data_IF_220366912823
#
_entry.id   IF_220366912823
#
_cell.length_a   1.000
_cell.length_b   1.000
_cell.length_c   1.000
_cell.angle_alpha   90.00
_cell.angle_beta   90.00
_cell.angle_gamma   90.00
#
_symmetry.space_group_name_H-M   'P 1'
#
loop_
_entity.id
_entity.type
_entity.pdbx_description
1 polymer ?
#
# COMPACT_ATOMS: atom_id res chain seq x y z
N UNK A 1 -0.46 -2.46 -24.43
CA UNK A 1 -0.20 -1.88 -23.19
C UNK A 1 0.36 -1.75 -22.76
N UNK A 2 1.32 -1.16 -21.74
CA UNK A 2 2.95 -0.96 -21.02
C UNK A 2 2.49 -1.81 -19.74
N UNK A 3 3.41 -2.97 -20.02
CA UNK A 3 3.46 -3.77 -19.05
C UNK A 3 4.54 -3.85 -17.60
N UNK A 4 3.99 -2.85 -16.94
CA UNK A 4 4.94 -1.95 -16.40
C UNK A 4 5.61 -2.91 -14.82
N UNK A 5 4.69 -3.35 -14.20
CA UNK A 5 4.94 -4.34 -12.98
C UNK A 5 5.41 -5.42 -13.18
N UNK A 6 5.56 -5.99 -14.30
CA UNK A 6 6.45 -7.24 -14.93
C UNK A 6 7.93 -6.78 -14.41
N UNK A 7 8.03 -5.49 -15.65
CA UNK A 7 9.66 -5.20 -15.84
C UNK A 7 10.15 -4.88 -14.05
N UNK A 8 9.24 -4.38 -12.89
CA UNK A 8 10.12 -4.38 -11.84
C UNK A 8 10.58 -5.63 -11.28
N UNK A 9 10.16 -6.78 -11.68
CA UNK A 9 10.20 -8.35 -10.71
C UNK A 9 11.73 -8.76 -11.40
N UNK A 10 11.57 -8.25 -12.96
CA UNK A 10 13.14 -8.44 -13.58
C UNK A 10 14.31 -8.00 -12.80
N UNK A 11 14.54 -6.97 -12.23
CA UNK A 11 14.90 -6.32 -11.21
C UNK A 11 15.86 -6.98 -10.27
N UNK A 12 14.81 -8.12 -9.35
CA UNK A 12 15.51 -8.88 -8.43
C UNK A 12 16.44 -10.32 -9.18
N UNK A 13 16.49 -10.29 -10.81
CA UNK A 13 17.52 -10.99 -10.95
C UNK A 13 18.36 -10.40 -11.86
N UNK A 14 18.65 -9.43 -11.57
CA UNK A 14 19.72 -8.63 -12.52
C UNK A 14 21.00 -8.35 -11.30
N UNK A 15 22.23 -7.98 -11.56
CA UNK A 15 22.85 -7.61 -10.56
C UNK A 15 22.68 -6.16 -10.59
N UNK A 16 23.03 -5.49 -9.43
CA UNK A 16 22.80 -4.51 -8.84
C UNK A 16 24.30 -3.89 -8.36
N UNK A 17 24.98 -2.51 -8.32
CA UNK A 17 25.69 -2.41 -7.64
C UNK A 17 24.99 -2.02 -6.33
N UNK A 18 25.53 -2.18 -5.21
CA UNK A 18 25.02 -1.50 -3.29
C UNK A 18 25.52 -0.30 -3.40
N UNK A 19 24.34 0.24 -2.97
CA UNK A 19 25.05 2.12 -2.22
C UNK A 19 25.06 1.77 -0.58
N UNK A 20 26.07 1.89 -0.52
CA UNK A 20 26.32 2.40 1.29
C UNK A 20 24.99 3.28 1.38
N UNK A 21 24.07 3.68 1.81
CA UNK A 21 23.17 4.41 2.41
C UNK A 21 23.57 5.26 3.76
N UNK A 22 24.56 4.65 4.62
CA UNK A 22 24.85 5.65 5.57
C UNK A 22 25.72 6.58 4.76
N UNK A 23 26.97 6.37 3.76
CA UNK A 23 27.55 7.10 3.30
C UNK A 23 27.03 8.10 2.34
N UNK A 24 25.71 7.70 1.48
CA UNK A 24 25.04 8.25 1.54
C UNK A 24 24.34 9.35 1.76
N UNK A 25 23.82 9.28 3.13
CA UNK A 25 22.78 10.13 4.26
C UNK A 25 23.51 11.18 4.11
N UNK A 26 25.39 10.93 4.45
CA UNK A 26 26.72 11.86 5.20
C UNK A 26 26.49 12.76 3.94
N UNK A 27 26.50 11.94 2.70
CA UNK A 27 26.92 13.11 1.78
C UNK A 27 25.71 13.74 0.77
N UNK A 28 24.64 13.62 0.84
CA UNK A 28 23.00 14.36 1.04
C UNK A 28 22.97 15.31 2.07
N UNK A 29 23.06 14.38 3.26
CA UNK A 29 22.62 15.23 4.79
C UNK A 29 21.39 16.18 4.70
N UNK A 30 19.98 15.24 4.26
CA UNK A 30 18.78 15.90 4.15
C UNK A 30 18.53 16.67 5.29
N UNK A 31 18.83 17.69 5.76
CA UNK A 31 17.88 17.95 6.87
C UNK A 31 16.00 17.94 6.99
N UNK A 32 15.55 18.73 6.33
CA UNK A 32 14.03 18.28 5.77
C UNK A 32 13.89 17.42 4.76
N UNK A 33 12.48 16.66 4.44
CA UNK A 33 11.97 15.96 3.38
C UNK A 33 11.06 16.60 3.52
N UNK A 34 9.96 16.50 2.12
CA UNK A 34 8.82 16.10 2.23
C UNK A 34 8.17 15.40 0.95
N UNK A 35 7.62 14.39 0.86
CA UNK A 35 6.97 13.40 0.28
C UNK A 35 5.62 13.64 -0.28
N UNK A 36 5.39 14.07 -1.75
CA UNK A 36 4.13 14.06 -1.50
C UNK A 36 3.10 13.33 -2.59
N UNK A 37 2.91 12.48 -2.08
CA UNK A 37 1.70 10.80 -2.64
C UNK A 37 0.73 11.92 -4.12
N UNK A 38 0.00 10.86 -4.32
CA UNK A 38 -0.89 10.75 -5.58
C UNK A 38 -2.60 10.95 -5.32
N UNK A 39 -2.66 10.88 -4.05
CA UNK A 39 -4.04 11.15 -3.41
C UNK A 39 -4.47 12.49 -3.87
N UNK A 40 -6.32 12.55 -4.16
CA UNK A 40 -6.35 13.88 -4.58
C UNK A 40 -6.26 14.74 -3.47
N UNK A 41 -6.30 16.23 -3.84
CA UNK A 41 -6.44 17.17 -3.30
C UNK A 41 -5.43 18.47 -3.75
N UNK A 42 -5.24 19.59 -2.73
CA UNK A 42 -4.59 20.96 -3.30
C UNK A 42 -2.72 20.45 -2.66
N UNK A 43 -1.98 20.70 -2.99
CA UNK A 43 -0.31 20.36 -2.63
C UNK A 43 0.54 21.64 -2.83
N UNK A 44 1.08 21.90 -2.27
CA UNK A 44 2.35 22.75 -1.98
C UNK A 44 3.79 22.66 -1.95
N UNK A 45 4.61 22.23 -2.73
CA UNK A 45 6.18 22.25 -2.19
C UNK A 45 6.46 22.58 -1.06
N UNK A 46 7.43 22.11 -0.29
CA UNK A 46 7.51 22.88 1.02
C UNK A 46 8.72 23.60 0.63
N UNK A 47 8.56 24.61 1.47
CA UNK A 47 9.42 26.33 1.34
C UNK A 47 10.53 25.72 1.40
N UNK A 48 10.90 24.36 2.16
CA UNK A 48 12.32 24.36 2.99
C UNK A 48 12.84 22.66 2.70
N UNK A 49 13.66 22.69 2.83
CA UNK A 49 14.36 21.29 2.11
C UNK A 49 13.65 20.71 0.93
N UNK A 50 13.86 19.55 0.60
CA UNK A 50 13.94 18.86 -0.30
C UNK A 50 11.99 18.57 -0.73
N UNK A 51 11.32 18.19 -1.81
CA UNK A 51 9.87 17.97 -2.01
C UNK A 51 10.28 16.73 -2.74
N UNK A 52 9.84 15.38 -2.27
CA UNK A 52 10.08 14.32 -3.56
C UNK A 52 8.72 14.14 -4.38
N UNK A 53 8.22 14.06 -5.37
CA UNK A 53 6.62 13.68 -6.01
C UNK A 53 6.82 12.58 -6.80
N UNK A 54 6.22 12.39 -7.30
CA UNK A 54 5.52 11.31 -7.99
C UNK A 54 4.79 11.21 -9.41
N UNK A 55 5.01 10.81 -10.10
CA UNK A 55 3.97 10.65 -11.48
C UNK A 55 2.78 11.75 -11.57
N UNK A 56 2.28 11.31 -10.32
CA UNK A 56 0.43 11.29 -10.44
C UNK A 56 0.27 13.13 -10.05
N UNK A 57 1.19 13.19 -9.70
CA UNK A 57 1.70 14.78 -8.94
C UNK A 57 2.06 15.41 -10.39
N UNK A 58 1.25 16.36 -10.75
CA UNK A 58 1.82 17.35 -12.08
C UNK A 58 2.20 18.26 -11.53
N UNK A 59 3.39 18.67 -12.27
CA UNK A 59 4.46 19.54 -11.59
C UNK A 59 4.74 20.60 -12.80
N UNK A 60 4.79 21.81 -13.25
CA UNK A 60 5.23 22.98 -13.65
C UNK A 60 7.46 22.46 -13.81
N UNK A 61 8.24 21.85 -14.40
CA UNK A 61 9.39 22.17 -14.71
C UNK A 61 10.43 23.82 -14.09
N UNK A 62 9.75 24.53 -14.92
CA UNK A 62 9.44 25.89 -14.66
C UNK A 62 9.65 26.69 -13.18
N UNK A 63 8.63 25.86 -12.45
CA UNK A 63 8.47 26.84 -11.32
C UNK A 63 9.50 25.98 -9.77
N UNK A 64 10.84 24.99 -10.35
CA UNK A 64 11.45 24.69 -9.36
C UNK A 64 12.68 25.92 -9.44
N UNK A 65 12.69 27.21 -8.72
CA UNK A 65 13.70 28.12 -8.80
C UNK A 65 14.68 27.57 -7.59
N UNK A 66 14.79 26.80 -6.99
CA UNK A 66 15.66 26.40 -6.25
C UNK A 66 16.61 24.34 -6.50
N UNK A 67 15.40 23.99 -7.55
CA UNK A 67 16.16 22.07 -7.36
C UNK A 67 15.21 21.45 -6.31
N UNK A 68 14.36 22.37 -5.29
CA UNK A 68 13.93 21.92 -4.26
C UNK A 68 12.95 20.61 -4.50
N UNK A 69 12.07 20.37 -5.84
CA UNK A 69 11.59 19.26 -6.54
C UNK A 69 12.17 18.65 -6.92
N UNK A 70 12.26 17.00 -6.36
CA UNK A 70 12.48 15.45 -7.15
C UNK A 70 11.98 14.90 -7.31
N UNK A 71 11.42 14.35 -8.52
CA UNK A 71 10.61 13.84 -9.18
C UNK A 71 10.75 12.20 -9.31
N UNK A 72 9.90 10.97 -8.80
CA UNK A 72 10.54 9.72 -9.03
C UNK A 72 8.90 9.21 -9.50
N UNK A 73 9.70 8.12 -10.95
CA UNK A 73 9.29 7.61 -11.80
C UNK A 73 9.14 6.12 -12.29
N UNK A 74 8.05 5.20 -12.31
CA UNK A 74 9.04 3.98 -12.39
C UNK A 74 9.55 3.42 -13.70
N UNK A 75 10.53 3.50 -13.73
CA UNK A 75 11.68 2.76 -14.89
C UNK A 75 11.17 1.97 -16.02
N UNK A 76 10.04 1.36 -15.56
CA UNK A 76 9.42 0.55 -16.63
C UNK A 76 8.46 1.18 -17.89
N UNK A 77 8.26 2.58 -17.52
CA UNK A 77 7.89 4.00 -18.88
C UNK A 77 8.96 4.84 -18.99
N UNK A 78 10.11 4.25 -18.48
CA UNK A 78 10.82 5.52 -19.11
C UNK A 78 12.59 4.17 -19.86
N UNK A 79 12.32 3.26 -20.24
CA UNK A 79 13.42 2.24 -20.76
C UNK A 79 14.58 2.15 -19.85
N UNK A 80 14.26 2.67 -18.70
CA UNK A 80 15.58 2.32 -17.45
C UNK A 80 16.12 1.16 -17.82
N UNK A 81 17.60 1.35 -16.92
CA UNK A 81 18.28 -0.09 -16.67
C UNK A 81 18.03 0.09 -15.04
N UNK A 82 16.90 0.88 -14.63
CA UNK A 82 16.95 0.89 -13.11
C UNK A 82 15.35 0.24 -12.77
N UNK A 83 14.89 0.27 -11.59
CA UNK A 83 13.41 0.10 -11.30
C UNK A 83 12.84 1.39 -11.36
N UNK A 84 13.46 2.33 -10.86
CA UNK A 84 12.70 3.96 -10.57
C UNK A 84 13.26 4.83 -12.05
N UNK A 85 13.16 5.84 -11.77
CA UNK A 85 13.54 7.49 -12.34
C UNK A 85 13.76 8.38 -11.29
N UNK A 86 14.71 8.57 -11.59
CA UNK A 86 15.15 10.11 -10.63
C UNK A 86 15.10 10.86 -11.58
N UNK A 87 14.50 12.57 -11.32
CA UNK A 87 14.67 13.78 -11.80
C UNK A 87 14.54 14.75 -11.25
N UNK A 88 15.70 15.81 -11.11
CA UNK A 88 15.35 17.10 -10.31
C UNK A 88 16.61 17.43 -8.84
N UNK A 89 17.36 16.13 -8.91
CA UNK A 89 18.49 16.11 -8.17
C UNK A 89 20.08 16.03 -9.06
N UNK A 90 20.70 16.45 -8.15
CA UNK A 90 22.12 16.08 -9.09
C UNK A 90 22.63 15.06 -8.73
N UNK A 91 22.25 14.31 -7.35
CA UNK A 91 22.68 12.56 -7.59
C UNK A 91 21.53 11.96 -7.56
N UNK A 92 20.72 11.82 -8.90
CA UNK A 92 19.79 11.25 -9.48
C UNK A 92 20.05 9.93 -9.64
N UNK A 93 21.31 9.76 -10.05
CA UNK A 93 21.72 8.17 -10.52
C UNK A 93 22.03 7.62 -9.20
N UNK A 94 22.16 8.06 -7.59
CA UNK A 94 22.72 7.47 -6.53
C UNK A 94 21.25 7.12 -5.88
N UNK A 95 20.39 7.99 -5.79
CA UNK A 95 19.25 8.29 -5.48
C UNK A 95 18.12 6.77 -6.03
N UNK A 96 18.46 6.88 -7.85
CA UNK A 96 17.87 5.61 -8.20
C UNK A 96 18.30 4.19 -8.02
N UNK A 97 19.51 4.08 -7.91
CA UNK A 97 20.33 2.91 -7.35
C UNK A 97 19.43 2.48 -5.88
N UNK A 98 19.69 3.63 -5.39
CA UNK A 98 19.42 3.27 -3.29
C UNK A 98 17.58 3.42 -3.53
N UNK A 99 17.17 3.63 -4.01
CA UNK A 99 15.73 3.14 -4.30
C UNK A 99 15.34 1.90 -4.86
N UNK A 100 15.78 1.59 -5.75
CA UNK A 100 15.89 -0.18 -6.30
C UNK A 100 16.59 -0.86 -5.43
N UNK A 101 17.65 -0.40 -4.50
CA UNK A 101 17.95 -2.04 -3.52
C UNK A 101 16.99 -2.01 -2.48
N UNK A 102 16.74 -0.76 -1.82
CA UNK A 102 15.20 -0.78 -0.66
C UNK A 102 14.20 -1.54 -1.45
N UNK A 103 14.07 -0.98 -2.54
CA UNK A 103 12.73 -2.16 -3.24
C UNK A 103 12.70 -3.78 -3.10
N UNK A 104 14.12 -3.97 -3.76
CA UNK A 104 14.70 -5.48 -3.49
C UNK A 104 14.76 -5.95 -1.88
N UNK A 105 14.99 -5.68 -1.63
CA UNK A 105 15.16 -5.79 0.61
C UNK A 105 13.54 -5.54 1.02
N UNK A 106 13.05 -4.74 0.24
CA UNK A 106 11.21 -4.94 0.59
C UNK A 106 10.38 -6.28 0.26
N UNK A 107 10.56 -6.15 -0.67
CA UNK A 107 10.39 -7.53 -1.75
C UNK A 107 9.90 -8.68 -0.96
N UNK A 108 10.69 -9.88 -0.48
CA UNK A 108 10.87 -10.55 0.48
C UNK A 108 9.99 -10.59 1.72
N UNK A 109 9.61 -9.26 1.90
CA UNK A 109 8.90 -8.68 3.40
C UNK A 109 7.20 -8.81 2.70
N UNK A 110 7.10 -8.16 1.41
CA UNK A 110 5.90 -8.22 1.19
C UNK A 110 5.15 -8.79 0.20
N UNK A 111 6.03 -9.87 -0.35
CA UNK A 111 5.77 -11.03 -1.26
C UNK A 111 5.32 -10.47 -2.54
N UNK A 112 5.83 -8.93 -2.61
CA UNK A 112 5.44 -8.38 -4.24
C UNK A 112 6.24 -7.20 -4.23
N UNK A 113 6.45 -6.60 -5.62
CA UNK A 113 7.49 -5.33 -5.65
C UNK A 113 6.91 -4.48 -4.89
N UNK A 114 7.00 -3.25 -4.19
CA UNK A 114 6.77 -2.28 -3.30
C UNK A 114 6.32 -1.27 -3.99
N UNK A 115 5.25 -0.66 -3.58
CA UNK A 115 5.20 0.66 -4.27
C UNK A 115 6.17 1.82 -4.15
N UNK A 116 6.01 2.82 -5.16
CA UNK A 116 7.46 3.86 -5.24
C UNK A 116 7.19 4.68 -3.67
N UNK A 117 5.98 4.55 -3.20
CA UNK A 117 5.72 5.77 -2.02
C UNK A 117 6.45 4.52 -0.45
N UNK A 118 6.06 3.63 -0.63
CA UNK A 118 6.49 2.95 0.48
C UNK A 118 8.31 2.77 0.50
N UNK A 119 8.55 2.73 -0.62
CA UNK A 119 10.39 2.65 -1.05
C UNK A 119 10.57 4.10 -0.55
N UNK A 120 10.28 4.90 -1.23
CA UNK A 120 10.47 6.10 -0.98
C UNK A 120 10.55 6.83 0.13
N UNK A 121 9.75 6.89 1.44
CA UNK A 121 9.68 7.05 2.78
C UNK A 121 10.81 5.91 3.14
N UNK A 122 10.71 4.90 2.88
CA UNK A 122 11.68 3.93 3.83
C UNK A 122 12.97 4.75 3.24
N UNK A 123 13.44 4.87 2.18
CA UNK A 123 14.85 5.33 1.94
C UNK A 123 15.27 6.74 2.73
N UNK A 124 13.89 7.55 3.06
CA UNK A 124 13.75 8.98 3.05
C UNK A 124 14.10 9.03 4.50
N UNK A 125 13.77 8.10 5.44
CA UNK A 125 13.66 7.60 6.64
C UNK A 125 15.11 7.31 7.26
N UNK A 126 16.11 6.90 6.08
CA UNK A 126 17.41 6.72 6.48
C UNK A 126 18.49 7.90 5.78
N UNK A 127 18.05 8.87 4.77
CA UNK A 127 18.87 9.46 4.37
C UNK A 127 18.43 11.19 5.44
N UNK A 128 17.57 11.47 5.87
CA UNK A 128 17.06 12.24 6.20
C UNK A 128 17.28 12.73 8.00
N UNK A 129 17.28 13.55 8.48
CA UNK A 129 16.53 13.66 9.93
C UNK A 129 14.97 13.98 10.21
N UNK A 130 14.48 15.03 9.34
CA UNK A 130 12.97 15.10 9.19
C UNK A 130 12.37 14.75 7.73
N UNK A 131 11.53 13.54 8.47
CA UNK A 131 10.57 13.25 7.15
C UNK A 131 9.03 13.74 7.10
N UNK A 132 8.34 14.57 6.44
CA UNK A 132 6.95 14.76 5.97
C UNK A 132 6.16 13.99 5.11
N UNK A 133 5.36 13.05 5.35
CA UNK A 133 5.08 12.73 4.20
C UNK A 133 3.38 13.39 3.94
N UNK A 134 2.55 13.63 2.97
CA UNK A 134 1.31 14.27 2.71
C UNK A 134 0.66 13.19 1.21
N UNK A 135 -0.74 13.21 1.35
CA UNK A 135 -1.38 12.71 0.40
C UNK A 135 -1.06 11.16 -0.19
N UNK A 136 -0.84 10.83 0.91
CA UNK A 136 -0.28 9.53 0.95
C UNK A 136 -0.86 8.68 1.76
N UNK A 137 -1.75 7.61 2.02
CA UNK A 137 -1.76 6.64 3.39
C UNK A 137 -1.48 5.64 3.08
N UNK A 138 -0.61 5.07 2.33
CA UNK A 138 -0.76 3.73 1.75
C UNK A 138 -1.79 2.93 1.89
N UNK A 139 -3.18 3.57 1.56
CA UNK A 139 -4.65 2.59 1.44
C UNK A 139 -5.06 3.42 0.61
N UNK A 140 -4.74 3.13 -1.04
CA UNK A 140 -6.07 3.17 -1.86
C UNK A 140 -6.96 2.48 -1.77
N UNK A 141 -8.22 2.85 -2.15
CA UNK A 141 -9.36 1.91 -2.57
C UNK A 141 -9.39 1.13 -3.52
N UNK A 142 -9.92 -0.55 -3.13
CA UNK A 142 -9.69 -1.44 -4.07
C UNK A 142 -11.15 -1.30 -4.72
N UNK A 143 -12.19 -0.74 -4.38
CA UNK A 143 -13.41 -0.49 -4.92
C UNK A 143 -13.27 -0.27 -6.51
N UNK A 144 -14.00 -0.74 -7.11
CA UNK A 144 -14.15 -0.57 -8.81
C UNK A 144 -15.32 0.68 -9.10
N UNK A 145 -14.43 1.25 -9.84
CA UNK A 145 -15.75 2.32 -10.14
C UNK A 145 -16.79 1.31 -11.58
N UNK A 146 -17.44 1.81 -11.67
CA UNK A 146 -18.34 1.37 -12.52
C UNK A 146 -18.49 1.40 -14.01
N UNK A 147 -17.47 2.38 -14.04
CA UNK A 147 -16.79 2.70 -15.71
C UNK A 147 -15.48 2.15 -16.46
N UNK A 148 -14.87 1.41 -15.22
CA UNK A 148 -14.06 0.49 -15.80
C UNK A 148 -14.15 -0.47 -16.18
N UNK A 149 -13.72 -0.90 -17.25
CA UNK A 149 -14.35 -2.05 -17.94
C UNK A 149 -13.66 -3.76 -17.24
N UNK A 150 -14.23 -4.22 -17.35
CA UNK A 150 -14.25 -6.07 -16.46
C UNK A 150 -12.75 -6.67 -16.60
N UNK A 151 -12.49 -6.92 -18.02
CA UNK A 151 -11.27 -6.80 -18.28
C UNK A 151 -9.55 -6.02 -17.87
N UNK A 152 -10.17 -5.06 -17.87
CA UNK A 152 -9.28 -3.93 -16.85
C UNK A 152 -9.09 -4.30 -15.10
N UNK A 153 -7.77 -4.27 -14.94
CA UNK A 153 -7.68 -4.10 -13.49
C UNK A 153 -7.26 -2.49 -13.10
N UNK A 154 -7.88 -2.29 -11.18
CA UNK A 154 -7.04 -1.29 -10.99
C UNK A 154 -6.02 -1.14 -10.39
N UNK A 155 -5.04 -0.13 -11.13
CA UNK A 155 -3.77 0.21 -11.03
C UNK A 155 -3.03 0.23 -9.66
N UNK A 156 -4.04 0.18 -8.41
CA UNK A 156 -3.88 0.20 -6.75
C UNK A 156 -3.60 -1.60 -6.82
N UNK A 157 -4.17 -2.59 -7.42
CA UNK A 157 -4.16 -4.00 -6.88
C UNK A 157 -3.05 -4.86 -6.81
N UNK A 158 -2.03 -4.21 -7.99
CA UNK A 158 -0.45 -5.18 -7.74
C UNK A 158 0.21 -4.90 -6.25
N UNK A 159 -0.15 -4.01 -5.74
CA UNK A 159 0.51 -4.11 -4.04
C UNK A 159 -0.17 -4.90 -3.11
N UNK A 160 0.83 -5.30 -2.36
CA UNK A 160 0.46 -5.64 -0.92
C UNK A 160 0.19 -4.52 -0.02
N UNK A 161 -1.15 -3.57 -0.21
CA UNK A 161 -0.99 -2.24 0.73
C UNK A 161 -0.84 -2.48 2.01
N UNK A 162 -1.31 -3.82 2.13
CA UNK A 162 -1.70 -4.16 3.92
C UNK A 162 -0.13 -4.26 4.40
N UNK A 163 0.22 -5.04 3.84
CA UNK A 163 1.79 -5.55 4.00
C UNK A 163 2.56 -4.26 3.89
N UNK A 164 2.68 -2.88 3.04
CA UNK A 164 3.09 -1.91 3.01
C UNK A 164 2.68 -1.20 4.12
N UNK A 165 1.58 -0.81 4.58
CA UNK A 165 1.12 -0.06 6.11
C UNK A 165 1.87 -0.91 7.29
N UNK A 166 2.01 -2.46 7.09
CA UNK A 166 2.56 -3.14 8.23
C UNK A 166 4.09 -2.69 8.74
N UNK A 167 4.67 -2.92 7.30
CA UNK A 167 6.04 -1.94 7.47
C UNK A 167 6.20 -0.95 7.63
N UNK A 168 5.39 0.03 7.18
CA UNK A 168 4.81 1.58 7.69
C UNK A 168 5.20 1.47 9.08
N UNK A 169 4.26 0.81 9.35
CA UNK A 169 3.91 1.10 11.16
C UNK A 169 5.33 0.93 12.28
N UNK A 170 5.99 0.75 11.94
CA UNK A 170 6.74 0.20 12.51
C UNK A 170 8.22 1.47 12.63
N UNK A 171 7.93 2.73 11.34
CA UNK A 171 8.27 3.45 12.09
C UNK A 171 7.55 5.10 11.53
N UNK A 172 6.18 4.54 11.53
CA UNK A 172 5.00 5.87 11.28
C UNK A 172 5.30 6.71 12.44
N UNK A 173 5.59 6.85 13.97
CA UNK A 173 6.09 7.53 14.78
C UNK A 173 6.86 8.53 14.73
N UNK A 174 8.00 8.03 14.09
CA UNK A 174 9.12 9.38 13.61
C UNK A 174 8.58 9.79 12.43
N UNK A 175 7.74 10.09 12.01
CA UNK A 175 7.55 10.81 11.05
C UNK A 175 6.15 11.28 10.85
N UNK A 176 6.74 13.03 10.20
CA UNK A 176 5.08 13.81 10.41
C UNK A 176 4.17 13.13 9.27
N UNK A 177 3.04 12.39 9.84
CA UNK A 177 2.53 11.73 8.20
C UNK A 177 0.71 11.40 9.22
N UNK A 178 0.48 12.44 9.06
CA UNK A 178 -1.43 12.45 9.93
C UNK A 178 -2.27 11.66 8.90
N UNK A 179 -2.54 11.55 7.53
CA UNK A 179 -3.17 10.51 6.99
C UNK A 179 -2.46 9.26 7.12
N UNK A 180 -1.54 8.71 7.61
CA UNK A 180 -1.93 7.12 8.30
C UNK A 180 -2.15 6.72 9.12
N UNK A 181 -2.74 7.50 9.98
CA UNK A 181 -3.18 7.22 11.34
C UNK A 181 -4.88 6.61 11.28
N UNK A 182 -5.23 5.27 11.52
CA UNK A 182 -6.71 4.84 11.07
C UNK A 182 -7.40 5.25 12.23
N UNK A 183 -8.49 5.95 12.04
CA UNK A 183 -9.19 6.24 13.60
C UNK A 183 -10.28 5.57 13.56
N UNK A 184 -11.13 4.67 14.59
CA UNK A 184 -12.09 4.03 14.64
C UNK A 184 -13.30 4.68 14.41
N UNK A 185 -13.62 6.01 14.58
CA UNK A 185 -14.88 6.64 13.41
C UNK A 185 -14.90 6.26 12.07
N UNK A 186 -13.80 6.45 10.85
CA UNK A 186 -13.84 5.94 9.95
C UNK A 186 -14.57 4.49 9.81
N UNK A 187 -14.36 3.71 10.62
CA UNK A 187 -14.93 1.83 10.08
C UNK A 187 -15.64 1.90 10.28
N UNK A 188 -16.96 2.45 11.25
CA UNK A 188 -17.70 2.80 11.77
C UNK A 188 -18.72 2.95 10.19
N UNK A 189 -18.19 4.52 9.99
CA UNK A 189 -18.94 5.21 8.58
C UNK A 189 -18.55 4.04 7.43
N UNK A 190 -17.44 3.68 7.14
CA UNK A 190 -17.60 2.30 6.04
C UNK A 190 -18.61 1.18 6.14
N UNK A 191 -18.86 0.84 7.72
CA UNK A 191 -19.51 0.27 7.79
C UNK A 191 -20.97 0.01 7.35
N UNK A 192 -21.22 1.50 7.91
CA UNK A 192 -23.03 2.21 7.53
C UNK A 192 -23.26 2.12 6.27
N UNK A 193 -22.14 2.85 5.43
CA UNK A 193 -22.52 2.70 3.78
C UNK A 193 -22.38 1.94 3.30
N UNK A 194 -21.65 0.66 3.80
CA UNK A 194 -21.68 -0.41 2.88
C UNK A 194 -23.23 -1.32 3.60
N UNK A 195 -23.44 -1.13 4.55
CA UNK A 195 -25.27 -1.58 5.29
C UNK A 195 -26.06 -1.07 4.32
N UNK A 196 -25.98 0.12 3.93
CA UNK A 196 -26.89 0.80 2.85
C UNK A 196 -27.09 0.54 1.47
N UNK A 197 -26.22 -0.31 0.93
CA UNK A 197 -25.70 -1.00 -0.15
C UNK A 197 -26.37 -1.89 -0.53
N UNK A 198 -26.62 -2.71 0.68
CA UNK A 198 -27.26 -4.04 1.41
C UNK A 198 -28.34 -3.65 1.17
N UNK A 199 -29.25 -3.55 -0.16
CA UNK A 199 -30.91 -3.66 -0.36
C UNK A 199 -31.23 -5.23 -0.44
N UNK A 200 -31.54 -6.18 0.23
CA UNK A 200 -32.51 -7.25 0.20
C UNK A 200 -31.49 -8.41 -0.14
N UNK A 201 -31.70 -9.63 0.32
CA UNK A 201 -30.76 -10.94 0.52
C UNK A 201 -29.83 -11.72 1.05
N UNK A 202 -29.42 -11.23 2.17
CA UNK A 202 -28.42 -11.52 2.89
C UNK A 202 -29.50 -12.40 4.52
N UNK A 203 -29.30 -13.76 4.71
CA UNK A 203 -29.14 -14.43 5.65
C UNK A 203 -28.03 -13.81 6.59
N UNK A 204 -27.37 -13.06 7.39
CA UNK A 204 -26.54 -12.56 7.98
C UNK A 204 -26.34 -14.07 8.74
N UNK A 205 -25.46 -14.55 8.33
CA UNK A 205 -24.72 -15.51 9.00
C UNK A 205 -24.07 -14.92 10.53
N UNK A 206 -24.72 -15.97 11.81
CA UNK A 206 -24.16 -15.67 12.96
C UNK A 206 -23.20 -15.27 12.73
N UNK A 207 -22.63 -14.04 13.39
CA UNK A 207 -21.10 -13.30 13.58
C UNK A 207 -19.79 -13.93 14.12
N UNK A 208 -19.47 -15.54 13.23
CA UNK A 208 -18.14 -15.86 13.67
C UNK A 208 -17.11 -15.24 13.65
N UNK A 209 -16.05 -16.34 13.96
CA UNK A 209 -14.84 -15.38 13.91
C UNK A 209 -14.57 -14.98 12.31
N UNK A 210 -14.30 -14.01 11.80
CA UNK A 210 -14.45 -13.55 10.80
C UNK A 210 -12.74 -14.15 9.67
N UNK A 211 -11.30 -14.79 10.85
CA UNK A 211 -10.86 -15.02 10.15
C UNK A 211 -11.10 -16.59 9.65
N UNK A 212 -11.69 -16.87 10.20
CA UNK A 212 -12.21 -18.38 9.73
C UNK A 212 -13.31 -18.19 8.23
N UNK A 213 -13.79 -16.59 7.78
CA UNK A 213 -14.03 -16.78 6.60
C UNK A 213 -12.71 -16.27 5.77
N UNK A 214 -12.23 -15.53 6.42
CA UNK A 214 -11.18 -15.26 5.47
C UNK A 214 -10.32 -16.04 4.74
N UNK A 215 -9.88 -17.67 5.84
CA UNK A 215 -9.09 -18.91 5.26
C UNK A 215 -10.27 -19.03 4.44
N UNK A 216 -11.61 -19.61 4.05
CA UNK A 216 -12.05 -20.00 2.95
C UNK A 216 -11.99 -19.20 2.04
N UNK A 217 -12.16 -18.42 1.76
CA UNK A 217 -11.91 -17.02 0.97
C UNK A 217 -10.08 -17.70 0.08
N UNK A 218 -9.00 -17.84 1.17
CA UNK A 218 -7.91 -18.20 0.72
C UNK A 218 -7.63 -19.36 0.11
N UNK A 219 -8.85 -20.41 0.95
CA UNK A 219 -8.64 -21.82 0.20
C UNK A 219 -9.52 -22.03 -1.05
N UNK A 220 -10.00 -20.98 -2.02
CA UNK A 220 -10.67 -21.24 -2.78
C UNK A 220 -9.65 -20.37 -3.88
N UNK A 221 -9.55 -21.23 -5.06
CA UNK A 221 -8.66 -20.96 -5.85
C UNK A 221 -8.61 -19.53 -6.70
N UNK A 222 -7.47 -18.87 -7.08
CA UNK A 222 -7.96 -17.88 -8.15
C UNK A 222 -8.08 -18.42 -9.41
N UNK A 223 -9.47 -17.83 -9.83
CA UNK A 223 -10.05 -17.96 -11.50
C UNK A 223 -11.00 -17.31 -11.42
N UNK A 224 -11.27 -17.09 -12.91
CA UNK A 224 -11.92 -15.45 -13.54
C UNK A 224 -13.33 -16.81 -13.74
N UNK A 225 -13.24 -17.82 -14.29
CA UNK A 225 -14.17 -18.92 -14.57
C UNK A 225 -15.09 -19.73 -13.44
N UNK A 226 -14.77 -18.83 -12.05
CA UNK A 226 -15.64 -19.32 -10.83
C UNK A 226 -17.16 -19.65 -10.79
N UNK A 227 -17.75 -21.02 -10.65
CA UNK A 227 -19.66 -21.52 -10.95
C UNK A 227 -20.34 -20.22 -9.93
N UNK A 228 -21.34 -19.38 -10.41
CA UNK A 228 -22.32 -18.33 -10.36
C UNK A 228 -22.04 -18.84 -8.89
N UNK A 229 -22.32 -20.24 -8.26
CA UNK A 229 -23.60 -20.32 -7.01
C UNK A 229 -22.06 -20.37 -6.26
N UNK A 230 -21.04 -20.32 -6.29
CA UNK A 230 -19.29 -20.31 -5.34
C UNK A 230 -19.32 -18.41 -5.11
N UNK A 231 -19.26 -17.79 -6.43
CA UNK A 231 -19.20 -16.35 -6.56
C UNK A 231 -20.50 -15.79 -5.49
N UNK A 232 -21.70 -16.04 -5.54
CA UNK A 232 -22.77 -15.67 -4.73
C UNK A 232 -22.51 -16.11 -3.11
N UNK A 233 -21.81 -17.67 -3.22
CA UNK A 233 -21.15 -17.87 -1.94
C UNK A 233 -20.07 -16.72 -0.89
N UNK A 234 -19.16 -16.40 -1.64
CA UNK A 234 -18.18 -15.96 -1.37
C UNK A 234 -18.45 -14.59 -1.19
N UNK A 235 -19.42 -13.60 -2.10
CA UNK A 235 -20.24 -12.34 -1.90
C UNK A 235 -20.60 -12.21 -0.85
N UNK A 236 -21.18 -13.39 0.21
CA UNK A 236 -22.10 -13.38 1.13
C UNK A 236 -20.97 -13.38 2.52
N UNK A 237 -19.93 -14.15 2.21
CA UNK A 237 -18.60 -13.94 3.22
C UNK A 237 -18.38 -12.40 2.76
N UNK A 238 -17.70 -11.65 1.94
CA UNK A 238 -17.42 -10.37 1.84
C UNK A 238 -18.44 -9.83 2.70
N UNK A 239 -19.40 -9.65 2.36
CA UNK A 239 -20.59 -8.94 2.63
C UNK A 239 -20.76 -9.01 4.37
N UNK A 240 -20.67 -10.34 4.79
CA UNK A 240 -20.50 -10.38 6.53
C UNK A 240 -19.18 -10.06 7.25
N UNK A 241 -17.85 -10.06 6.11
CA UNK A 241 -16.80 -9.78 6.82
C UNK A 241 -16.94 -8.15 6.60
N UNK A 242 -17.08 -7.52 5.93
CA UNK A 242 -17.51 -5.94 5.24
C UNK A 242 -18.67 -5.48 6.75
N UNK A 243 -19.52 -5.64 7.01
CA UNK A 243 -20.35 -5.39 7.91
C UNK A 243 -19.69 -6.37 9.54
N UNK A 244 -18.67 -6.78 9.76
CA UNK A 244 -18.54 -7.72 10.90
C UNK A 244 -17.76 -5.92 11.81
N UNK A 245 -18.49 -5.79 13.06
CA UNK A 245 -17.74 -4.74 13.59
C UNK A 245 -16.20 -4.81 14.07
N UNK A 246 -15.67 -3.87 14.04
CA UNK A 246 -14.35 -4.05 14.61
C UNK A 246 -13.77 -4.74 15.91
N UNK A 247 -14.76 -4.58 16.47
CA UNK A 247 -14.90 -5.17 18.30
C UNK A 247 -14.73 -6.46 18.18
N UNK A 248 -15.13 -7.00 16.99
CA UNK A 248 -15.63 -8.57 16.80
C UNK A 248 -14.03 -9.18 16.11
N UNK A 249 -13.86 -8.53 14.88
CA UNK A 249 -12.46 -8.16 14.09
C UNK A 249 -11.50 -8.35 15.54
N UNK A 250 -11.02 -7.29 16.31
CA UNK A 250 -10.05 -7.46 17.59
C UNK A 250 -9.92 -8.70 18.79
N UNK A 251 -11.06 -9.00 19.03
CA UNK A 251 -11.45 -10.04 19.66
C UNK A 251 -10.80 -11.35 19.26
N UNK A 252 -10.65 -11.53 18.13
CA UNK A 252 -10.12 -12.64 17.44
C UNK A 252 -8.61 -11.96 16.54
N UNK A 253 -8.68 -11.30 16.34
CA UNK A 253 -7.12 -11.26 16.00
C UNK A 253 -5.65 -11.45 16.24
N UNK A 254 -4.94 -12.17 16.06
CA UNK A 254 -3.51 -12.18 16.26
C UNK A 254 -2.81 -11.24 14.76
N UNK A 255 -1.71 -11.75 15.24
CA UNK A 255 -0.48 -10.97 14.02
C UNK A 255 -0.09 -11.42 12.89
N UNK A 256 -0.27 -12.86 13.07
CA UNK A 256 0.08 -14.25 12.14
C UNK A 256 -1.18 -14.40 11.41
N UNK A 257 -2.61 -13.97 11.68
CA UNK A 257 -3.76 -14.20 11.01
C UNK A 257 -3.81 -12.79 10.06
N UNK A 258 -3.37 -11.41 10.34
CA UNK A 258 -3.35 -10.81 9.70
C UNK A 258 -3.05 -10.49 8.84
N UNK A 259 -1.26 -10.59 9.19
CA UNK A 259 -0.52 -11.37 7.82
C UNK A 259 -0.63 -12.16 6.91
N UNK A 260 -1.45 -12.94 7.25
CA UNK A 260 -1.87 -14.11 6.29
C UNK A 260 -2.60 -13.87 5.20
N UNK A 261 -3.71 -12.93 5.87
CA UNK A 261 -4.86 -12.54 4.76
C UNK A 261 -4.24 -11.37 3.94
N UNK A 262 -2.95 -11.01 4.17
CA UNK A 262 -2.40 -9.75 2.64
C UNK A 262 -2.77 -10.09 1.61
N UNK A 263 -2.62 -11.54 1.47
CA UNK A 263 -2.51 -12.01 0.06
C UNK A 263 -3.54 -12.34 -0.65
N UNK A 264 -4.74 -11.91 -0.06
CA UNK A 264 -6.71 -12.31 -0.70
C UNK A 264 -6.29 -11.09 -1.12
N UNK A 265 -5.93 -9.89 -0.82
CA UNK A 265 -6.07 -7.97 -1.34
C UNK A 265 -5.15 -7.77 -2.33
N UNK A 266 -4.29 -8.50 -3.36
CA UNK A 266 -3.47 -7.98 -4.37
C UNK A 266 -3.42 -9.25 -5.37
N UNK A 267 -3.02 -8.80 -6.67
CA UNK A 267 -2.19 -9.93 -7.80
C UNK A 267 -1.57 -9.12 -8.02
N UNK A 268 0.08 -9.25 -7.76
CA UNK A 268 1.31 -8.43 -8.38
C UNK A 268 1.05 -8.52 -10.02
N UNK A 269 1.12 -9.47 -10.44
CA UNK A 269 1.10 -10.15 -11.84
C UNK A 269 -0.25 -10.47 -12.58
N UNK A 270 -1.43 -9.49 -12.73
CA UNK A 270 -2.62 -9.45 -13.46
C UNK A 270 -2.98 -9.86 -14.76
N UNK A 271 -1.76 -9.53 -15.43
CA UNK A 271 -1.52 -9.87 -16.40
C UNK A 271 -1.09 -11.57 -16.85
N UNK A 272 -0.58 -12.13 -15.79
CA UNK A 272 -0.02 -13.16 -16.20
C UNK A 272 -0.50 -14.54 -15.43
N UNK A 273 -1.22 -14.19 -13.98
CA UNK A 273 -1.99 -15.01 -13.17
C UNK A 273 -3.40 -14.66 -12.75
N UNK A 274 -3.58 -15.43 -12.39
CA UNK A 274 -5.39 -15.66 -12.07
C UNK A 274 -5.43 -14.62 -10.96
N UNK A 275 -6.58 -13.76 -10.68
CA UNK A 275 -6.69 -12.87 -9.99
C UNK A 275 -7.62 -13.77 -9.41
N UNK A 276 -8.24 -13.08 -8.03
CA UNK A 276 -9.43 -13.70 -7.05
C UNK A 276 -10.82 -12.69 -7.97
N UNK A 277 -11.66 -13.64 -7.88
CA UNK A 277 -12.64 -12.68 -8.82
C UNK A 277 -13.03 -11.78 -8.74
N UNK A 278 -13.54 -11.13 -6.98
CA UNK A 278 -13.70 -10.40 -6.65
C UNK A 278 -13.01 -9.04 -6.61
N UNK A 279 -11.33 -9.12 -7.00
CA UNK A 279 -10.62 -7.95 -7.30
C UNK A 279 -11.01 -7.60 -8.45
N UNK A 280 -11.70 -8.33 -9.70
CA UNK A 280 -11.81 -7.54 -10.88
C UNK A 280 -13.54 -7.54 -10.77
N UNK A 281 -14.27 -7.70 -10.02
CA UNK A 281 -15.40 -7.60 -10.15
C UNK A 281 -16.41 -6.20 -9.37
N UNK A 282 -16.97 -5.74 -10.47
CA UNK A 282 -17.58 -4.25 -9.45
C UNK A 282 -18.43 -3.80 -8.42
N UNK A 283 -19.21 -5.02 -8.11
CA UNK A 283 -19.70 -5.35 -7.15
C UNK A 283 -19.38 -5.93 -5.91
N UNK A 284 -18.48 -7.17 -6.29
CA UNK A 284 -17.95 -7.59 -4.94
C UNK A 284 -16.33 -6.70 -4.61
N UNK A 285 -16.09 -6.18 -4.82
CA UNK A 285 -15.01 -5.12 -4.69
C UNK A 285 -15.23 -3.93 -3.96
N UNK A 286 -16.65 -3.47 -4.15
CA UNK A 286 -17.06 -2.70 -2.72
C UNK A 286 -16.66 -2.92 -1.35
N UNK A 287 -16.66 -4.52 -1.07
CA UNK A 287 -16.14 -4.60 0.17
C UNK A 287 -15.33 -4.48 0.73
N UNK A 288 -14.42 -4.86 -0.08
CA UNK A 288 -12.80 -5.14 0.28
C UNK A 288 -12.53 -4.01 1.25
N UNK A 289 -13.14 -2.64 0.80
CA UNK A 289 -12.06 -1.37 1.48
C UNK A 289 -12.41 -2.02 3.17
N UNK A 290 -13.79 -1.58 3.54
CA UNK A 290 -13.86 -2.00 4.97
C UNK A 290 -13.38 -3.38 5.62
N UNK A 291 -12.96 -4.51 5.16
CA UNK A 291 -12.51 -5.59 5.33
C UNK A 291 -11.25 -5.24 5.61
N UNK A 292 -10.22 -4.51 4.82
CA UNK A 292 -9.17 -4.25 4.87
C UNK A 292 -8.85 -3.28 5.45
N UNK A 293 -9.61 -2.09 6.07
CA UNK A 293 -9.79 -1.08 6.91
C UNK A 293 -9.44 -1.98 8.24
N UNK A 294 -10.23 -2.93 8.75
CA UNK A 294 -10.43 -3.59 9.90
C UNK A 294 -9.23 -4.14 9.92
N UNK A 295 -9.09 -5.33 8.73
CA UNK A 295 -7.67 -5.77 9.62
C UNK A 295 -6.37 -4.49 9.95
N UNK A 296 -6.03 -3.33 8.89
CA UNK A 296 -5.48 -2.65 8.97
C UNK A 296 -5.03 -2.15 10.67
N UNK A 297 -6.45 -2.06 10.63
CA UNK A 297 -6.64 -1.18 12.28
C UNK A 297 -6.61 -2.54 13.30
N UNK A 298 -6.68 -3.49 13.27
CA UNK A 298 -6.31 -4.69 14.14
C UNK A 298 -5.04 -4.67 14.16
N UNK A 299 -3.71 -4.51 13.23
CA UNK A 299 -2.96 -4.59 13.31
C UNK A 299 -1.94 -3.51 13.63
N UNK A 300 -2.63 -2.06 13.44
CA UNK A 300 -2.20 -0.45 14.33
C UNK A 300 -2.42 -1.08 16.01
N UNK A 301 -3.36 -1.31 16.06
CA UNK A 301 -3.86 -1.47 17.51
C UNK A 301 -3.06 -2.95 18.40
N UNK A 302 -2.78 -4.02 18.29
CA UNK A 302 -2.02 -4.95 18.04
C UNK A 302 -0.28 -4.49 18.15
N UNK A 303 -0.04 -4.08 17.15
CA UNK A 303 1.32 -3.70 17.39
C UNK A 303 1.55 -2.85 18.26
N UNK A 304 0.98 -1.67 18.89
CA UNK A 304 0.86 -0.18 19.99
C UNK A 304 0.93 -1.13 21.25
N UNK A 305 -0.12 -2.17 21.45
CA UNK A 305 0.18 -3.04 22.72
C UNK A 305 1.22 -3.66 22.81
N UNK A 306 1.71 -4.56 22.17
CA UNK A 306 3.14 -5.19 22.13
C UNK A 306 4.22 -3.92 22.36
N UNK A 307 4.80 -2.78 21.96
CA UNK A 307 5.32 -1.89 21.51
C UNK A 307 5.06 -1.08 23.24
N UNK A 308 4.09 -0.80 23.82
CA UNK A 308 3.96 -0.11 25.06
C UNK A 308 4.18 -1.36 26.27
N UNK A 309 3.99 -2.76 26.18
CA UNK A 309 4.98 -3.37 26.56
C UNK A 309 6.24 -3.70 26.61
N UNK A 310 6.92 -3.35 26.00
CA UNK A 310 8.25 -3.56 25.44
C UNK A 310 9.22 -1.94 25.56
N UNK A 311 8.77 -1.18 26.20
CA UNK A 311 9.83 0.21 26.70
C UNK A 311 10.73 -0.59 27.52
N UNK A 312 12.10 -1.28 27.18
CA UNK A 312 13.15 -1.15 27.75
C UNK A 312 13.94 -1.80 26.34
N UNK A 313 14.05 -1.05 25.19
CA UNK A 313 15.37 -0.74 24.62
C UNK A 313 15.38 0.33 24.00
N UNK A 314 16.57 0.67 24.07
CA UNK A 314 16.81 2.36 23.49
C UNK A 314 17.66 1.99 22.08
N UNK A 315 17.66 2.34 21.10
CA UNK A 315 18.44 2.02 19.87
C UNK A 315 19.52 3.43 20.09
N UNK A 316 20.64 3.20 20.48
CA UNK A 316 21.24 4.86 19.94
C UNK A 316 22.03 4.51 18.43
#
# INVERSE_FOLDING_TARGET
>A
MPKSHTHMHQHLQMPHSRVELHTLARELAFEQVTIIGNASGNWQPATTGTTFIFNGTQWNEKSNPNNQIVNIANGGFAESKYAFVVQGHPQNDLLTQALTQVAIELTPQLGCWPSSGLTTIVLMQQLSQHVQVQRMSLFPSLARPNDLPPEDHLPCMVHNWLGERRIAQTFATALDWPEFTLPAVCLANLAAVNKARGSQTSMMMKTGNPFDLLARLQESTPSADMPHSAKHIQLDWLITLAHTPIDVWLKYADLKQVINAEALFFNHMPESKPSYWYLMDTQASQYLDAIRHSLAYCWQTLSTKQNGTTHAITYR
#
